data_IF_651591552173
#
_entry.id   IF_651591552173
#
_cell.length_a   1.000
_cell.length_b   1.000
_cell.length_c   1.000
_cell.angle_alpha   90.00
_cell.angle_beta   90.00
_cell.angle_gamma   90.00
#
_symmetry.space_group_name_H-M   'P 1'
#
loop_
_entity.id
_entity.type
_entity.pdbx_description
1 polymer ?
#
# COMPACT_ATOMS: atom_id res chain seq x y z
N UNK A 1 -13.29 -3.79 -10.23
CA UNK A 1 -12.44 -5.29 -9.33
C UNK A 1 -11.70 -4.50 -7.98
N UNK A 2 -11.55 -4.75 -6.97
CA UNK A 2 -11.22 -4.78 -5.65
C UNK A 2 -9.46 -4.12 -5.75
N UNK A 3 -9.16 -2.99 -5.43
CA UNK A 3 -8.26 -2.51 -5.39
C UNK A 3 -7.16 -1.88 -4.48
N UNK A 4 -6.03 -2.28 -4.31
CA UNK A 4 -5.86 -2.05 -2.97
C UNK A 4 -4.23 -1.30 -3.45
N UNK A 5 -4.20 0.28 -3.49
CA UNK A 5 -3.40 1.51 -3.80
C UNK A 5 -2.20 1.30 -2.31
N UNK A 6 -1.03 1.43 -2.32
CA UNK A 6 -0.15 1.89 -0.99
C UNK A 6 0.58 3.13 -1.55
N UNK A 7 0.87 3.77 -0.84
CA UNK A 7 1.31 4.67 -0.96
C UNK A 7 0.46 6.16 -1.87
N UNK A 8 -0.80 6.19 -1.38
CA UNK A 8 -1.56 6.47 -2.32
C UNK A 8 -1.56 7.96 -2.53
N UNK A 9 -0.94 8.44 -1.58
CA UNK A 9 -0.61 10.22 -0.60
C UNK A 9 0.18 10.46 -1.96
N UNK A 10 0.94 9.60 -2.13
CA UNK A 10 2.69 10.18 -3.18
C UNK A 10 2.06 10.67 -4.20
N UNK A 11 2.95 11.23 -5.42
CA UNK A 11 2.73 11.41 -6.79
C UNK A 11 2.11 10.92 -7.89
N UNK A 12 2.66 9.56 -7.86
CA UNK A 12 1.63 8.74 -8.58
C UNK A 12 0.33 7.88 -7.78
N UNK A 13 0.31 7.68 -6.70
CA UNK A 13 -0.85 6.96 -5.68
C UNK A 13 -2.25 8.26 -5.91
N UNK A 14 -1.90 9.61 -5.79
CA UNK A 14 -2.99 10.37 -6.49
C UNK A 14 -3.49 10.34 -7.61
N UNK A 15 -2.58 10.33 -8.67
CA UNK A 15 -3.54 9.74 -9.58
C UNK A 15 -3.97 8.77 -10.30
N UNK A 16 -3.31 7.55 -9.51
CA UNK A 16 -4.11 6.73 -8.93
C UNK A 16 -5.88 6.48 -8.73
N UNK A 17 -5.59 6.74 -7.61
CA UNK A 17 -6.89 6.88 -6.40
C UNK A 17 -7.81 7.79 -8.00
N UNK A 18 -7.49 8.75 -8.78
CA UNK A 18 -8.08 9.33 -9.63
C UNK A 18 -8.86 8.48 -10.53
N UNK A 19 -7.51 7.61 -11.25
CA UNK A 19 -7.88 6.71 -12.44
C UNK A 19 -9.00 5.83 -12.38
N UNK A 20 -8.55 4.66 -10.98
CA UNK A 20 -8.88 3.51 -10.74
C UNK A 20 -10.03 3.60 -10.36
N UNK A 21 -10.45 4.80 -9.58
CA UNK A 21 -11.74 5.35 -8.64
C UNK A 21 -12.85 5.11 -9.65
N UNK A 22 -12.94 5.47 -10.97
CA UNK A 22 -13.89 5.23 -11.79
C UNK A 22 -14.78 4.52 -12.26
N UNK A 23 -14.16 3.07 -11.96
CA UNK A 23 -14.25 2.17 -12.44
C UNK A 23 -14.07 0.66 -12.03
N UNK A 24 -13.55 1.45 -10.44
CA UNK A 24 -13.03 0.00 -9.86
C UNK A 24 -13.59 0.81 -7.95
N UNK A 25 -13.52 -0.68 -7.15
CA UNK A 25 -13.89 -0.10 -5.83
C UNK A 25 -12.17 -0.37 -5.08
N UNK A 26 -11.67 1.17 -4.96
CA UNK A 26 -10.28 1.56 -4.48
C UNK A 26 -10.35 1.29 -2.80
N UNK A 27 -9.64 0.81 -2.51
CA UNK A 27 -8.56 1.09 -0.89
C UNK A 27 -7.49 1.86 -0.93
N UNK A 28 -7.73 2.80 -0.35
CA UNK A 28 -6.20 3.37 -1.01
C UNK A 28 -5.32 4.09 0.81
N UNK A 29 -3.69 3.66 0.80
CA UNK A 29 -3.57 3.83 1.84
C UNK A 29 -2.17 4.59 2.13
N UNK A 30 -2.02 5.86 3.19
CA UNK A 30 -0.94 6.77 3.39
C UNK A 30 -0.38 6.28 4.63
N UNK A 31 0.87 6.64 4.85
CA UNK A 31 1.39 7.04 6.38
C UNK A 31 1.40 8.14 7.19
N UNK A 32 1.91 8.78 6.64
CA UNK A 32 2.03 10.17 7.52
C UNK A 32 1.32 11.73 7.04
N UNK A 33 0.96 11.38 5.45
CA UNK A 33 -0.04 12.92 4.58
C UNK A 33 -0.89 12.47 3.76
N UNK A 34 -2.22 12.60 3.86
CA UNK A 34 -3.69 12.62 3.60
C UNK A 34 -3.86 12.87 2.44
N UNK A 35 -3.11 14.02 1.86
CA UNK A 35 -3.21 14.24 0.25
C UNK A 35 -4.93 13.95 -0.17
N UNK A 36 -5.10 13.66 -1.01
CA UNK A 36 -5.89 13.38 -2.21
C UNK A 36 -6.87 11.79 -1.66
N UNK A 37 -6.11 11.14 -0.88
CA UNK A 37 -7.23 10.08 -0.23
C UNK A 37 -7.88 10.07 0.43
N UNK A 38 -8.03 11.30 1.62
CA UNK A 38 -8.99 12.08 2.34
C UNK A 38 -10.10 11.66 1.25
N UNK A 39 -10.22 12.19 -0.01
CA UNK A 39 -11.62 11.80 -1.32
C UNK A 39 -11.93 10.42 -1.12
N UNK A 40 -11.05 9.52 -1.12
CA UNK A 40 -11.58 7.98 -1.48
C UNK A 40 -11.29 7.31 -0.14
N UNK A 41 -12.12 5.87 -0.25
CA UNK A 41 -11.79 4.91 1.26
C UNK A 41 -10.59 4.91 1.45
N UNK A 42 -10.03 5.35 2.48
CA UNK A 42 -8.75 5.38 2.89
C UNK A 42 -8.23 4.81 4.25
N UNK A 43 -6.97 4.45 4.26
CA UNK A 43 -6.52 3.89 5.73
C UNK A 43 -4.94 4.51 6.34
N UNK A 44 -5.13 4.99 7.10
CA UNK A 44 -3.59 5.69 7.50
C UNK A 44 -2.87 4.95 7.94
N UNK A 45 -1.82 4.10 7.71
CA UNK A 45 -1.09 2.84 8.13
C UNK A 45 0.12 3.22 7.49
N UNK A 46 1.12 2.70 7.99
CA UNK A 46 2.53 2.32 8.29
C UNK A 46 2.73 1.19 7.84
N UNK A 47 3.26 0.86 5.85
CA UNK A 47 3.90 -0.34 5.25
C UNK A 47 4.06 -1.28 5.92
N UNK A 48 5.19 -0.53 7.37
CA UNK A 48 5.69 -1.86 8.16
C UNK A 48 4.96 -2.32 8.89
N UNK A 49 3.80 -1.87 9.27
CA UNK A 49 2.94 -2.58 10.50
C UNK A 49 2.15 -3.81 9.83
N UNK A 50 2.82 -5.02 9.83
CA UNK A 50 2.44 -6.17 9.39
C UNK A 50 0.56 -6.65 9.75
N UNK A 51 0.89 -6.60 10.95
CA UNK A 51 -0.96 -6.64 11.86
C UNK A 51 -1.96 -5.86 10.81
N UNK A 52 -1.30 -4.77 10.61
CA UNK A 52 -2.73 -4.04 9.83
C UNK A 52 -2.56 -4.29 8.75
N UNK A 53 -2.13 -4.66 8.16
CA UNK A 53 -1.73 -5.18 6.69
C UNK A 53 -2.30 -6.22 6.40
N UNK A 54 -1.86 -7.32 7.35
CA UNK A 54 -3.39 -8.50 7.21
C UNK A 54 -4.70 -8.28 7.66
N UNK A 55 -5.10 -7.23 8.72
CA UNK A 55 -6.54 -7.07 9.00
C UNK A 55 -7.03 -6.20 7.70
N UNK A 56 -6.29 -5.35 6.69
CA UNK A 56 -6.65 -4.87 5.47
C UNK A 56 -6.62 -5.85 4.52
N UNK A 57 -6.23 -6.90 4.55
CA UNK A 57 -6.26 -7.91 3.57
C UNK A 57 -7.62 -8.41 3.36
N UNK A 58 -7.86 -9.71 5.19
CA UNK A 58 -8.86 -10.08 5.12
C UNK A 58 -10.02 -9.27 4.68
N UNK A 59 -10.17 -7.71 5.60
CA UNK A 59 -11.29 -7.16 5.50
C UNK A 59 -11.88 -6.99 4.12
N UNK A 60 -10.93 -6.01 3.20
CA UNK A 60 -11.13 -6.05 2.14
C UNK A 60 -10.83 -6.60 0.68
N UNK A 61 -10.05 -7.44 0.90
CA UNK A 61 -9.56 -8.57 -0.28
C UNK A 61 -9.31 -8.21 -1.89
N UNK A 62 -8.18 -7.61 -1.83
CA UNK A 62 -7.90 -6.97 -3.09
C UNK A 62 -8.06 -8.16 -4.05
N UNK A 63 -8.23 -7.61 -5.32
CA UNK A 63 -8.03 -8.71 -6.39
C UNK A 63 -5.88 -8.14 -6.94
N UNK A 64 -6.15 -6.89 -7.03
CA UNK A 64 -5.00 -6.34 -6.97
C UNK A 64 -4.65 -5.51 -6.66
N UNK A 65 -3.30 -5.35 -6.56
CA UNK A 65 -2.62 -4.32 -5.19
C UNK A 65 -1.28 -3.60 -6.00
N UNK A 66 -1.55 -2.53 -5.93
CA UNK A 66 -0.75 -1.22 -6.68
C UNK A 66 0.03 -1.00 -5.32
N UNK A 67 1.65 -1.37 -5.59
CA UNK A 67 2.15 -0.88 -4.29
C UNK A 67 3.57 0.40 -4.79
N UNK A 68 2.80 1.43 -4.06
CA UNK A 68 3.62 2.92 -4.94
C UNK A 68 4.29 3.12 -2.82
N UNK A 69 3.98 2.86 -1.98
CA UNK A 69 4.72 3.16 -0.90
C UNK A 69 6.22 2.92 -0.56
N UNK A 70 6.96 3.96 -1.24
CA UNK A 70 8.48 3.98 -1.12
C UNK A 70 9.12 5.11 -0.39
N UNK A 71 10.52 5.11 0.36
CA UNK A 71 11.05 6.35 0.79
C UNK A 71 12.08 6.40 -0.83
N UNK A 72 11.58 7.93 -1.55
CA UNK A 72 11.81 7.96 -2.64
C UNK A 72 12.71 8.94 -3.36
N UNK A 73 12.85 9.95 -2.04
CA UNK A 73 13.81 11.35 -2.25
C UNK A 73 15.05 11.26 -2.11
N UNK A 74 16.09 11.24 -3.26
CA UNK A 74 17.45 11.02 -3.09
C UNK A 74 18.20 11.60 -2.06
N UNK A 75 17.92 13.17 -2.18
CA UNK A 75 18.06 14.31 -1.33
C UNK A 75 18.21 13.36 0.49
N UNK A 76 17.19 13.13 0.55
CA UNK A 76 16.39 12.76 1.77
C UNK A 76 16.98 11.50 2.78
N UNK A 77 17.27 10.58 1.54
CA UNK A 77 17.61 9.19 1.79
C UNK A 77 19.00 9.48 2.75
N UNK A 78 20.31 9.91 2.63
CA UNK A 78 20.89 10.30 3.29
C UNK A 78 21.14 10.19 5.04
N UNK A 79 20.17 10.91 5.50
CA UNK A 79 19.52 11.43 6.58
C UNK A 79 18.74 10.42 7.29
N UNK A 80 18.16 9.42 6.58
CA UNK A 80 17.19 8.58 7.18
C UNK A 80 17.90 7.05 7.43
N UNK A 81 17.77 6.52 8.61
CA UNK A 81 18.60 4.95 8.80
C UNK A 81 18.24 4.13 8.18
N UNK A 82 19.41 3.78 7.49
CA UNK A 82 19.16 2.68 6.36
C UNK A 82 18.15 1.36 6.55
N UNK A 83 18.21 0.80 7.86
CA UNK A 83 17.31 -0.04 8.30
C UNK A 83 15.74 0.30 7.75
N UNK A 84 15.32 1.56 8.11
CA UNK A 84 14.23 2.13 7.51
C UNK A 84 13.51 2.60 5.97
N UNK A 85 15.04 2.72 5.60
CA UNK A 85 14.60 2.78 3.59
C UNK A 85 14.91 1.12 3.32
N UNK A 86 15.25 0.54 3.79
CA UNK A 86 15.12 -1.23 3.83
C UNK A 86 14.10 -1.80 3.87
N UNK A 87 13.28 -1.35 5.28
CA UNK A 87 12.35 -2.00 5.60
C UNK A 87 11.29 -1.26 4.94
N UNK A 88 11.13 -0.21 4.53
CA UNK A 88 10.05 0.66 3.50
C UNK A 88 10.60 0.20 2.11
N UNK A 89 11.03 0.03 1.51
CA UNK A 89 11.68 -0.71 -0.03
C UNK A 89 11.42 -1.81 -0.03
N UNK A 90 12.30 -2.63 0.33
CA UNK A 90 12.70 -4.04 0.04
C UNK A 90 11.91 -5.11 1.54
N UNK A 91 11.97 -4.77 2.38
CA UNK A 91 11.06 -5.81 3.47
C UNK A 91 9.84 -5.87 3.12
N UNK A 92 8.96 -4.48 2.81
CA UNK A 92 7.50 -4.54 2.65
C UNK A 92 7.21 -4.78 1.40
N UNK A 93 8.08 -5.03 0.51
CA UNK A 93 7.47 -5.72 -1.02
C UNK A 93 8.19 -7.24 -0.75
N UNK A 94 9.08 -7.80 -0.17
CA UNK A 94 9.19 -9.07 -0.45
C UNK A 94 8.96 -10.11 0.99
N UNK A 95 8.27 -9.60 1.40
CA UNK A 95 7.90 -10.07 2.82
C UNK A 95 6.54 -10.44 3.02
N UNK A 96 5.60 -11.14 3.03
CA UNK A 96 4.36 -12.00 3.72
C UNK A 96 3.24 -11.11 4.01
N UNK A 97 3.11 -9.89 2.88
CA UNK A 97 1.95 -8.83 3.26
C UNK A 97 1.04 -8.64 1.79
N UNK A 98 1.71 -8.94 0.61
CA UNK A 98 1.08 -8.08 -0.65
C UNK A 98 1.61 -9.25 -1.43
N UNK A 99 2.34 -10.35 -2.10
CA UNK A 99 2.72 -11.69 -2.79
C UNK A 99 1.93 -12.84 -1.97
N UNK A 100 2.31 -12.75 -0.66
CA UNK A 100 2.14 -14.52 0.21
C UNK A 100 0.44 -14.25 0.49
N UNK A 101 -0.64 -13.17 1.02
CA UNK A 101 -1.60 -13.01 1.39
C UNK A 101 -2.51 -13.10 0.16
N UNK A 102 -2.04 -12.50 -1.45
CA UNK A 102 -2.76 -12.86 -2.11
C UNK A 102 -2.63 -14.56 -2.66
N UNK A 103 -1.65 -15.29 -2.81
CA UNK A 103 -1.41 -16.82 -2.72
C UNK A 103 -2.52 -17.54 -1.59
N UNK A 104 -2.32 -17.31 -0.59
CA UNK A 104 -2.44 -17.78 0.87
C UNK A 104 -4.20 -17.64 0.58
N UNK A 105 -5.25 -16.58 -0.08
CA UNK A 105 -6.19 -16.35 0.02
C UNK A 105 -7.39 -16.76 -1.48
N UNK A 106 -5.99 -17.07 -2.27
CA UNK A 106 -6.75 -17.62 -3.26
C UNK A 106 -6.43 -19.10 -3.26
N UNK A 107 -5.83 -19.66 -2.64
CA UNK A 107 -5.33 -21.00 -2.01
C UNK A 107 -6.55 -21.49 -1.15
N UNK A 108 -7.02 -20.86 -0.30
CA UNK A 108 -8.32 -20.79 0.36
C UNK A 108 -9.64 -20.72 0.11
N UNK A 109 -9.46 -20.46 -1.44
CA UNK A 109 -10.90 -20.55 -2.20
C UNK A 109 -11.07 -21.86 -3.45
N UNK A 110 -9.67 -22.84 -3.11
CA UNK A 110 -10.04 -24.10 -3.65
C UNK A 110 -10.27 -24.92 -2.79
#
# INVERSE_FOLDING_TARGET
>A
MKILITGGSGLLGQYLNLSLSKDNEILTIYNSHIGNCKNFNSIRLDINNHKMLDDVFSQFLPEVVVHTAALTTPQRIPTIPAKLVYGTNVNSTNRESIIEIIHEENSSLN
#
